data_IF_460084253630
#
_entry.id   IF_460084253630
#
_cell.length_a   1.000
_cell.length_b   1.000
_cell.length_c   1.000
_cell.angle_alpha   90.00
_cell.angle_beta   90.00
_cell.angle_gamma   90.00
#
_symmetry.space_group_name_H-M   'P 1'
#
loop_
_entity.id
_entity.type
_entity.pdbx_description
1 polymer ?
#
# COMPACT_ATOMS: atom_id res chain seq x y z
N UNK A 1 14.19 22.58 0.49
CA UNK A 1 14.38 22.16 1.93
C UNK A 1 14.62 20.91 1.80
N UNK A 2 15.35 20.62 3.11
CA UNK A 2 16.32 19.61 3.28
C UNK A 2 16.07 18.66 3.92
N UNK A 3 14.79 18.81 4.69
CA UNK A 3 13.71 17.97 6.04
C UNK A 3 12.55 18.84 5.93
N UNK A 4 11.69 17.53 5.95
CA UNK A 4 10.16 17.82 6.24
C UNK A 4 9.78 16.95 7.43
N UNK A 5 8.63 17.46 8.31
CA UNK A 5 7.82 16.33 9.14
C UNK A 5 6.09 16.68 8.08
N UNK A 6 5.85 15.33 8.12
CA UNK A 6 4.55 14.87 7.31
C UNK A 6 3.61 14.40 7.87
N UNK A 7 2.22 14.96 8.35
CA UNK A 7 0.86 14.26 9.03
C UNK A 7 0.19 13.83 7.86
N UNK A 8 0.23 12.41 7.28
CA UNK A 8 -0.48 11.91 6.43
C UNK A 8 -1.75 11.83 7.04
N UNK A 9 -2.25 11.96 7.89
CA UNK A 9 -3.97 12.35 8.75
C UNK A 9 -4.39 13.11 7.84
N UNK A 10 -3.64 14.53 7.79
CA UNK A 10 -4.43 16.05 7.57
C UNK A 10 -3.75 16.00 6.01
N UNK A 11 -2.63 15.56 5.28
CA UNK A 11 -2.27 15.72 4.40
C UNK A 11 -2.22 14.90 3.64
N UNK A 12 -2.06 15.14 2.31
CA UNK A 12 -1.80 13.58 0.91
C UNK A 12 -3.20 12.97 0.58
N UNK A 13 -4.31 13.64 1.15
CA UNK A 13 -5.31 12.13 0.74
C UNK A 13 -5.78 12.37 -0.20
N UNK A 14 -5.65 11.22 -1.30
CA UNK A 14 -5.69 10.65 -2.70
C UNK A 14 -7.51 10.62 -2.86
N UNK A 15 -8.24 11.06 -3.65
CA UNK A 15 -9.32 10.72 -3.93
C UNK A 15 -9.70 9.55 -4.96
N UNK A 16 -10.75 9.10 -5.12
CA UNK A 16 -10.98 7.92 -6.24
C UNK A 16 -10.09 6.65 -6.18
N UNK A 17 -10.13 6.57 -4.89
CA UNK A 17 -9.00 5.34 -4.24
C UNK A 17 -10.16 4.13 -4.18
N UNK A 18 -9.94 2.92 -3.40
CA UNK A 18 -10.72 1.72 -3.47
C UNK A 18 -11.00 1.52 -1.93
N UNK A 19 -9.80 2.14 -1.02
CA UNK A 19 -9.88 2.42 0.59
C UNK A 19 -9.10 3.95 0.44
N UNK A 20 -9.49 4.33 2.08
CA UNK A 20 -9.03 5.90 1.99
C UNK A 20 -7.00 5.49 2.05
N UNK A 21 -6.73 6.64 0.97
CA UNK A 21 -5.33 6.42 0.63
C UNK A 21 -4.42 7.75 1.35
N UNK A 22 -3.53 8.03 1.68
CA UNK A 22 -2.93 9.24 1.90
C UNK A 22 -1.45 9.47 1.24
N UNK A 23 -0.98 10.25 0.71
CA UNK A 23 0.91 9.88 0.33
C UNK A 23 1.31 10.50 1.31
N UNK A 24 2.44 9.78 1.64
CA UNK A 24 3.60 10.47 2.39
C UNK A 24 4.64 11.37 1.48
N UNK A 25 4.83 10.61 0.81
CA UNK A 25 6.09 11.13 -0.26
C UNK A 25 4.97 12.18 -1.20
N UNK A 26 5.39 13.05 -1.51
CA UNK A 26 5.07 13.68 -3.11
C UNK A 26 3.61 13.88 -2.51
N UNK A 27 3.08 14.77 -1.12
CA UNK A 27 1.89 15.08 -0.81
C UNK A 27 2.15 16.45 -0.97
N UNK A 28 0.68 17.44 -1.30
CA UNK A 28 0.42 18.82 -1.41
C UNK A 28 2.08 19.66 -1.49
N UNK A 29 2.12 20.00 -0.40
CA UNK A 29 3.47 20.86 -0.16
C UNK A 29 4.46 20.02 0.18
N UNK A 30 4.65 18.56 0.42
CA UNK A 30 5.68 17.67 0.34
C UNK A 30 6.85 17.21 -0.42
N UNK A 31 7.77 16.97 0.00
CA UNK A 31 9.05 16.29 -0.54
C UNK A 31 8.74 15.15 -1.43
N UNK A 32 9.29 15.64 -2.54
CA UNK A 32 8.49 14.18 -4.23
C UNK A 32 10.42 13.47 -3.89
N UNK A 33 10.16 12.38 -3.86
CA UNK A 33 11.51 11.18 -4.05
C UNK A 33 11.54 10.45 -5.04
N UNK A 34 12.66 11.07 -5.90
CA UNK A 34 13.12 9.78 -7.07
C UNK A 34 12.79 8.37 -6.73
N UNK A 35 12.89 7.99 -5.41
CA UNK A 35 13.16 6.70 -5.47
C UNK A 35 11.87 5.45 -4.70
N UNK A 36 11.95 6.44 -2.90
CA UNK A 36 11.01 5.77 -2.37
C UNK A 36 9.67 6.58 -2.29
N UNK A 37 8.73 5.45 -2.70
CA UNK A 37 7.44 6.32 -2.46
C UNK A 37 6.42 5.81 -1.10
N UNK A 38 5.96 6.43 -0.47
CA UNK A 38 5.37 6.05 0.74
C UNK A 38 4.15 6.58 0.62
N UNK A 39 3.19 5.22 1.56
CA UNK A 39 1.44 5.59 1.61
C UNK A 39 0.76 4.96 2.72
N UNK A 40 0.32 6.20 3.24
CA UNK A 40 -0.84 5.23 4.43
C UNK A 40 -2.30 4.68 3.77
N UNK A 41 -2.02 3.85 3.87
CA UNK A 41 -3.51 2.96 3.81
C UNK A 41 -4.64 3.07 4.65
N UNK A 42 -5.69 2.77 4.75
CA UNK A 42 -6.36 2.70 5.56
C UNK A 42 -7.95 1.96 5.28
N UNK A 43 -8.03 0.82 5.12
CA UNK A 43 -9.02 -0.28 4.20
C UNK A 43 -10.00 -0.64 5.15
N UNK A 44 -11.47 0.00 5.21
CA UNK A 44 -12.59 -1.04 5.88
C UNK A 44 -12.99 -2.63 5.83
N UNK A 45 -13.23 -3.40 6.00
CA UNK A 45 -13.56 -4.38 5.62
C UNK A 45 -14.30 -4.37 4.60
N UNK A 46 -14.14 -5.03 3.54
CA UNK A 46 -14.01 -5.44 2.08
C UNK A 46 -13.60 -4.54 1.19
N UNK A 47 -12.55 -3.88 1.65
CA UNK A 47 -12.06 -2.97 0.93
C UNK A 47 -10.40 -3.69 0.20
N UNK A 48 -10.27 -2.72 -0.77
CA UNK A 48 -8.49 -3.12 -1.46
C UNK A 48 -7.96 -1.90 -1.43
N UNK A 49 -6.58 -2.53 -0.96
CA UNK A 49 -5.91 -1.12 -1.00
C UNK A 49 -5.55 -1.05 -2.94
N UNK A 50 -5.06 -0.18 -3.15
CA UNK A 50 -4.59 0.20 -4.30
C UNK A 50 -3.77 -0.28 -4.77
N UNK A 51 -3.13 -0.66 -5.97
CA UNK A 51 -3.84 -1.14 -6.95
C UNK A 51 -4.84 -1.95 -7.20
N UNK A 52 -5.20 -2.86 -8.30
CA UNK A 52 -6.00 -4.09 -8.22
C UNK A 52 -4.67 -5.41 -8.48
N UNK A 53 -5.38 -6.66 -8.83
CA UNK A 53 -4.32 -7.48 -8.86
C UNK A 53 -3.47 -6.86 -9.91
N UNK A 54 -2.34 -7.34 -9.54
CA UNK A 54 -0.79 -6.50 -10.18
C UNK A 54 0.04 -7.05 -9.70
N UNK A 55 1.23 -6.59 -10.81
CA UNK A 55 2.59 -6.89 -10.30
C UNK A 55 3.46 -5.67 -10.93
N UNK A 56 4.59 -5.23 -10.09
CA UNK A 56 5.59 -4.35 -10.72
C UNK A 56 6.94 -5.16 -11.08
N UNK A 57 7.38 -4.44 -12.61
CA UNK A 57 8.63 -5.04 -13.16
C UNK A 57 9.99 -4.96 -12.44
N UNK A 58 10.09 -3.60 -11.55
CA UNK A 58 11.60 -3.08 -11.45
C UNK A 58 11.08 -2.68 -9.74
N UNK A 59 9.95 -2.68 -9.47
CA UNK A 59 9.37 -1.86 -8.05
C UNK A 59 9.72 -2.94 -6.68
N UNK A 60 10.39 -3.10 -5.88
CA UNK A 60 10.12 -3.65 -4.88
C UNK A 60 9.15 -2.95 -3.49
N UNK A 61 8.79 -3.73 -2.95
CA UNK A 61 7.70 -2.95 -2.22
C UNK A 61 8.34 -3.72 -0.34
N UNK A 62 7.17 -3.03 0.38
CA UNK A 62 6.95 -3.63 1.69
C UNK A 62 5.41 -3.00 2.30
N UNK A 63 4.67 -3.82 3.09
CA UNK A 63 3.32 -3.13 3.41
C UNK A 63 4.02 -3.44 4.78
N UNK A 64 3.30 -2.54 6.07
CA UNK A 64 3.91 -2.62 7.05
C UNK A 64 2.54 -2.52 7.93
N UNK A 65 2.09 -3.61 8.84
CA UNK A 65 0.62 -3.22 8.99
C UNK A 65 0.25 -2.82 10.15
N UNK A 66 0.13 -1.56 10.72
CA UNK A 66 0.04 -1.06 11.83
C UNK A 66 -0.86 -1.19 12.37
N UNK A 67 -2.01 -2.15 12.17
CA UNK A 67 -3.25 -2.18 12.90
C UNK A 67 -4.37 -3.01 11.63
N UNK A 68 -5.03 -4.16 12.93
CA UNK A 68 -5.98 -5.07 11.93
C UNK A 68 -5.25 -6.26 11.52
N UNK A 69 -5.24 -6.79 10.80
CA UNK A 69 -4.79 -7.79 9.58
C UNK A 69 -4.89 -7.56 8.09
N UNK A 70 -3.93 -7.63 7.26
CA UNK A 70 -4.11 -7.27 5.88
C UNK A 70 -3.88 -8.72 5.56
N UNK A 71 -4.66 -9.46 4.15
CA UNK A 71 -4.64 -9.95 3.76
C UNK A 71 -4.24 -9.60 2.49
N UNK A 72 -3.45 -10.60 1.88
CA UNK A 72 -2.75 -10.58 0.69
C UNK A 72 -2.83 -11.73 -0.45
N UNK A 73 -3.75 -11.56 -1.53
CA UNK A 73 -3.79 -12.93 -2.52
C UNK A 73 -2.32 -12.97 -3.15
N UNK A 74 -2.23 -13.79 -3.47
CA UNK A 74 -1.04 -14.27 -4.76
C UNK A 74 -1.41 -15.40 -5.55
N UNK A 75 -0.71 -15.85 -6.52
CA UNK A 75 -1.40 -17.00 -7.13
C UNK A 75 -1.74 -18.09 -6.69
N UNK A 76 -0.38 -18.01 -5.41
CA UNK A 76 -0.03 -19.66 -5.02
C UNK A 76 -1.13 -19.75 -3.74
N UNK A 77 -1.03 -18.58 -3.21
CA UNK A 77 -2.19 -18.65 -1.55
C UNK A 77 -2.22 -17.06 -1.00
N UNK A 78 -2.84 -17.15 -0.50
CA UNK A 78 -3.40 -15.98 0.80
C UNK A 78 -2.92 -15.87 1.85
N UNK A 79 -2.66 -14.62 2.18
CA UNK A 79 -1.47 -13.94 3.41
C UNK A 79 -2.42 -13.65 4.43
N UNK A 80 -2.49 -13.66 5.79
CA UNK A 80 -2.94 -13.24 6.78
C UNK A 80 -1.64 -12.27 7.10
N UNK A 81 -1.35 -11.18 6.91
CA UNK A 81 -0.24 -10.64 7.72
C UNK A 81 -0.93 -9.94 9.01
N UNK A 82 -0.63 -9.81 10.49
CA UNK A 82 -0.87 -9.51 11.23
C UNK A 82 -0.59 -8.07 11.65
N UNK A 83 -0.68 -7.84 12.40
CA UNK A 83 -0.65 -6.29 12.83
C UNK A 83 0.90 -6.31 13.38
N UNK A 84 1.92 -5.81 13.07
CA UNK A 84 3.54 -5.34 13.41
C UNK A 84 4.06 -6.02 12.78
N UNK A 85 3.54 -6.84 11.58
CA UNK A 85 4.25 -7.67 10.42
C UNK A 85 4.08 -6.83 9.18
N UNK A 86 5.34 -7.46 8.11
CA UNK A 86 5.77 -6.63 6.97
C UNK A 86 5.03 -8.22 6.36
N UNK A 87 4.51 -7.28 4.82
CA UNK A 87 4.91 -8.15 3.41
C UNK A 87 5.54 -8.12 2.65
N UNK A 88 6.46 -8.48 2.13
CA UNK A 88 7.27 -7.91 1.12
C UNK A 88 7.10 -8.36 -0.10
N UNK A 89 7.36 -8.11 -1.00
CA UNK A 89 7.15 -8.39 -2.69
C UNK A 89 8.47 -7.60 -3.05
N UNK A 90 9.11 -8.74 -4.10
CA UNK A 90 10.26 -9.13 -5.10
C UNK A 90 9.46 -8.70 -6.20
N UNK A 91 10.41 -7.77 -6.90
CA UNK A 91 9.50 -7.23 -8.73
C UNK A 91 9.23 -8.64 -9.61
N UNK A 92 8.22 -8.64 -10.14
CA UNK A 92 7.57 -9.66 -10.69
C UNK A 92 6.53 -10.56 -10.44
N UNK A 93 5.96 -9.93 -8.83
CA UNK A 93 5.37 -11.08 -8.39
C UNK A 93 3.93 -10.20 -8.23
N UNK A 94 3.05 -11.03 -8.52
CA UNK A 94 1.38 -10.45 -8.68
C UNK A 94 0.93 -10.61 -7.14
N UNK A 95 -0.06 -9.60 -6.92
CA UNK A 95 -0.12 -9.59 -5.95
C UNK A 95 -1.90 -8.93 -5.44
N UNK A 96 -2.87 -8.42 -4.67
CA UNK A 96 -3.41 -7.91 -4.31
C UNK A 96 -3.92 -7.51 -2.98
N UNK A 97 -3.71 -6.64 -2.05
CA UNK A 97 -4.16 -6.76 -1.18
C UNK A 97 -5.26 -5.53 -0.35
N UNK A 98 -6.09 -6.69 0.72
CA UNK A 98 -7.43 -6.37 1.09
C UNK A 98 -7.57 -6.68 2.50
N UNK A 99 -8.67 -5.99 2.75
CA UNK A 99 -9.17 -5.81 3.96
C UNK A 99 -10.27 -6.89 3.63
N UNK A 100 -10.57 -8.31 4.37
CA UNK A 100 -11.55 -9.58 4.12
C UNK A 100 -12.75 -8.58 4.49
N UNK A 101 -14.18 -8.78 3.47
CA UNK A 101 -15.30 -8.47 3.98
C UNK A 101 -15.87 -9.56 5.60
N UNK A 102 -15.00 -10.29 5.80
CA UNK A 102 -15.34 -11.14 6.86
C UNK A 102 -14.94 -10.34 8.14
N UNK A 103 -13.74 -9.84 7.80
CA UNK A 103 -13.29 -8.44 9.11
C UNK A 103 -13.86 -7.49 9.64
N UNK A 104 -13.70 -7.83 11.23
CA UNK A 104 -14.55 -6.67 12.18
C UNK A 104 -13.48 -5.17 12.36
N UNK A 105 -12.66 -5.33 11.56
CA UNK A 105 -11.23 -4.31 12.19
C UNK A 105 -11.24 -3.62 11.05
N UNK A 106 -10.47 -2.40 11.09
CA UNK A 106 -10.46 -1.09 10.25
C UNK A 106 -8.52 -2.03 9.88
N UNK A 107 -8.47 -2.06 9.22
CA UNK A 107 -6.74 -2.43 8.64
C UNK A 107 -6.17 -1.31 8.19
N UNK A 108 -4.50 -0.54 9.07
CA UNK A 108 -4.07 0.76 8.53
C UNK A 108 -2.81 -0.34 8.37
N UNK A 109 -2.04 0.48 7.00
CA UNK A 109 -1.08 -0.10 6.56
C UNK A 109 -0.09 0.89 5.87
N UNK A 110 1.48 0.87 6.23
CA UNK A 110 2.21 1.79 5.65
C UNK A 110 2.88 0.89 4.35
N UNK A 111 2.27 1.34 3.33
CA UNK A 111 3.24 1.14 2.00
C UNK A 111 4.21 1.31 1.45
N UNK A 112 5.55 0.79 1.02
CA UNK A 112 6.78 2.03 0.32
C UNK A 112 7.12 0.85 -0.75
N UNK A 113 7.57 1.67 -1.53
CA UNK A 113 7.80 0.97 -2.78
C UNK A 113 9.17 1.84 -3.13
N UNK A 114 9.97 1.28 -3.84
CA UNK A 114 10.89 1.83 -4.83
C UNK A 114 11.69 0.87 -5.96
N UNK A 115 11.56 1.58 -7.24
CA UNK A 115 11.47 2.95 -7.62
C UNK A 115 10.03 3.59 -7.32
N UNK A 116 9.69 4.34 -7.42
CA UNK A 116 8.05 5.20 -7.04
C UNK A 116 7.96 5.24 -8.78
N UNK A 117 8.32 4.89 -9.70
CA UNK A 117 7.91 5.61 -10.93
C UNK A 117 7.51 4.44 -11.32
N UNK A 118 7.90 3.32 -10.51
CA UNK A 118 7.61 1.69 -11.43
C UNK A 118 6.01 1.61 -11.32
N UNK A 119 5.02 2.12 -12.10
CA UNK A 119 3.50 1.59 -12.52
C UNK A 119 3.08 0.31 -12.50
N UNK A 120 2.13 -0.24 -11.44
CA UNK A 120 1.75 -1.65 -11.62
C UNK A 120 1.32 -1.89 -12.73
N UNK A 121 1.46 -3.28 -13.64
CA UNK A 121 1.04 -4.23 -14.27
C UNK A 121 -0.07 -4.76 -14.51
N UNK A 122 -1.51 -5.12 -14.86
CA UNK A 122 -2.85 -6.04 -14.39
C UNK A 122 -2.32 -7.36 -14.64
N UNK A 123 -2.90 -8.14 -13.29
CA UNK A 123 -2.66 -9.42 -13.26
C UNK A 123 -3.97 -10.41 -13.57
N UNK A 124 -3.74 -10.75 -14.42
CA UNK A 124 -5.19 -11.91 -14.76
C UNK A 124 -4.76 -13.31 -14.26
N UNK A 125 -5.52 -13.31 -13.14
CA UNK A 125 -5.42 -14.98 -12.44
C UNK A 125 -6.27 -16.14 -12.67
#
# INVERSE_FOLDING_TARGET
MDYQVVDPETHGRLSDRPCRTHSITGADDGMTFDQLGARLYVAEPGEQLPLQYHYHETQEEAFYVLSGTLNVETPERTYDVEAENAFLVEPGNPHRAFNSDESTDTVRVLAMGAPTNDGGQPYDP
#
